data_IF_295370089117
#
_entry.id   IF_295370089117
#
_cell.length_a   1.000
_cell.length_b   1.000
_cell.length_c   1.000
_cell.angle_alpha   90.00
_cell.angle_beta   90.00
_cell.angle_gamma   90.00
#
_symmetry.space_group_name_H-M   'P 1'
#
loop_
_entity.id
_entity.type
_entity.pdbx_description
1 polymer ?
#
# COMPACT_ATOMS: atom_id res chain seq x y z
N UNK A 1 -15.09 1.36 -19.96
CA UNK A 1 -16.23 -0.10 -19.09
C UNK A 1 -15.58 0.17 -17.97
N UNK A 2 -16.62 0.40 -16.50
CA UNK A 2 -16.86 0.53 -15.56
C UNK A 2 -15.70 -0.47 -14.48
N UNK A 3 -15.50 -2.27 -15.18
CA UNK A 3 -15.00 -2.74 -14.44
C UNK A 3 -13.53 -2.63 -14.48
N UNK A 4 -12.91 -1.96 -15.33
CA UNK A 4 -12.15 -1.00 -15.21
C UNK A 4 -11.70 -0.29 -14.38
N UNK A 5 -12.38 0.68 -14.67
CA UNK A 5 -12.27 1.25 -13.35
C UNK A 5 -12.11 0.95 -12.41
N UNK A 6 -13.01 0.07 -12.26
CA UNK A 6 -13.64 -0.46 -10.71
C UNK A 6 -11.95 -1.17 -9.89
N UNK A 7 -11.50 -1.67 -11.17
CA UNK A 7 -10.13 -2.76 -10.97
C UNK A 7 -8.92 -1.51 -10.63
N UNK A 8 -9.06 -0.61 -11.22
CA UNK A 8 -8.06 0.75 -11.05
C UNK A 8 -8.02 1.24 -9.09
N UNK A 9 -9.22 1.38 -9.00
CA UNK A 9 -9.93 1.82 -7.52
C UNK A 9 -9.03 0.99 -6.82
N UNK A 10 -9.27 -0.97 -7.07
CA UNK A 10 -9.08 -1.37 -6.03
C UNK A 10 -7.61 -2.06 -5.64
N UNK A 11 -6.97 -1.83 -7.23
CA UNK A 11 -5.44 -1.75 -7.12
C UNK A 11 -5.18 -0.47 -6.23
N UNK A 12 -5.40 0.43 -6.56
CA UNK A 12 -4.45 1.64 -6.15
C UNK A 12 -4.95 1.70 -4.34
N UNK A 13 -5.53 1.27 -4.12
CA UNK A 13 -6.23 1.09 -2.45
C UNK A 13 -5.64 0.00 -1.80
N UNK A 14 -4.87 -0.78 -2.60
CA UNK A 14 -4.48 -2.18 -2.26
C UNK A 14 -2.86 -1.91 -2.31
N UNK A 15 -2.11 -0.63 -3.49
CA UNK A 15 -0.94 -0.01 -3.34
C UNK A 15 -0.69 0.73 -2.08
N UNK A 16 -2.12 1.84 -1.99
CA UNK A 16 -1.70 2.40 -0.38
C UNK A 16 -1.19 1.77 0.91
N UNK A 17 -2.06 0.97 0.88
CA UNK A 17 -2.35 -0.27 2.04
C UNK A 17 -0.97 -0.81 1.98
N UNK A 18 -0.37 -1.41 1.09
CA UNK A 18 1.13 -1.80 1.21
C UNK A 18 1.96 -0.69 1.42
N UNK A 19 1.87 0.13 0.72
CA UNK A 19 3.04 1.25 1.01
C UNK A 19 2.94 1.83 2.70
N UNK A 20 1.69 1.62 3.32
CA UNK A 20 1.73 2.10 4.84
C UNK A 20 2.33 0.96 5.54
N UNK A 21 2.23 -0.33 5.14
CA UNK A 21 2.72 -1.12 6.05
C UNK A 21 4.76 -1.45 6.02
N UNK A 22 4.96 -0.87 4.26
CA UNK A 22 5.89 -0.56 4.09
C UNK A 22 7.05 0.44 5.24
N UNK A 23 6.22 1.70 5.14
CA UNK A 23 6.36 2.15 6.20
C UNK A 23 6.72 2.01 7.70
N UNK A 24 5.76 1.26 8.31
CA UNK A 24 5.56 0.78 9.27
C UNK A 24 7.23 0.00 9.45
N UNK A 25 7.47 -0.49 8.35
CA UNK A 25 8.57 -1.63 8.10
C UNK A 25 10.03 -0.67 8.54
N UNK A 26 9.93 0.38 7.69
CA UNK A 26 11.09 0.96 7.50
C UNK A 26 11.37 1.85 8.86
N UNK A 27 10.20 2.03 9.42
CA UNK A 27 10.24 2.59 10.91
C UNK A 27 10.73 1.67 12.03
N UNK A 28 10.64 0.60 12.00
CA UNK A 28 11.20 -0.39 13.01
C UNK A 28 12.35 -1.02 12.49
N UNK A 29 12.77 -1.20 11.32
CA UNK A 29 14.06 -1.52 10.77
C UNK A 29 14.64 0.01 11.08
N UNK A 30 15.02 1.01 11.23
CA UNK A 30 15.85 2.12 11.66
C UNK A 30 15.68 2.40 13.54
N UNK A 31 14.47 1.53 14.02
CA UNK A 31 14.00 1.77 14.82
C UNK A 31 14.80 0.93 16.52
N UNK A 32 15.36 -0.86 15.26
CA UNK A 32 15.43 -1.48 15.85
C UNK A 32 16.85 -1.56 16.58
N UNK A 33 17.12 -2.31 17.48
CA UNK A 33 18.83 -1.67 18.16
C UNK A 33 20.08 -2.49 17.46
#
# INVERSE_FOLDING_TARGET
>A
MKAQAFKSLIKEAVKEAIQEELKEVLLEAVRAP
#
